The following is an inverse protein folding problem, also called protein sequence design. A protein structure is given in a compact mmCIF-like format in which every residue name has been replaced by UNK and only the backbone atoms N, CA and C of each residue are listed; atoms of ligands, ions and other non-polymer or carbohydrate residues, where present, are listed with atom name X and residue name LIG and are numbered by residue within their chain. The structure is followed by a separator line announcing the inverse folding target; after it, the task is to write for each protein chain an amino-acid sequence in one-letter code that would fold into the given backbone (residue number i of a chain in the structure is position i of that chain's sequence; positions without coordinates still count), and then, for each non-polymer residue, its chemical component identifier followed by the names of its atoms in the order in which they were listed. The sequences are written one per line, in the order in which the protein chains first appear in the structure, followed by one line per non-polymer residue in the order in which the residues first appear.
data_IF_575327454868
#
_entry.id   IF_575327454868
#
_cell.length_a   1.000
_cell.length_b   1.000
_cell.length_c   1.000
_cell.angle_alpha   90.00
_cell.angle_beta   90.00
_cell.angle_gamma   90.00
#
_symmetry.space_group_name_H-M   'P 1'
#
loop_
_entity.id
_entity.type
_entity.pdbx_description
1 polymer ?
#
# COMPACT_ATOMS: atom_id res chain seq x y z
N UNK A 1 10.89 41.22 -29.87
CA UNK A 1 11.62 40.20 -28.53
C UNK A 1 10.97 40.46 -27.40
N UNK A 2 10.20 39.40 -27.56
CA UNK A 2 9.53 39.08 -25.69
C UNK A 2 9.67 37.21 -25.79
N UNK A 3 10.74 36.94 -24.82
CA UNK A 3 11.11 35.13 -24.21
C UNK A 3 10.09 34.49 -24.80
N UNK A 4 10.51 33.26 -25.52
CA UNK A 4 9.48 32.08 -25.26
C UNK A 4 10.28 31.60 -23.70
N UNK A 5 9.45 31.31 -22.91
CA UNK A 5 9.06 30.11 -21.69
C UNK A 5 7.56 29.63 -21.65
N UNK A 6 8.12 28.53 -21.78
CA UNK A 6 7.04 27.35 -21.68
C UNK A 6 7.31 25.85 -22.19
N UNK A 7 8.00 25.26 -20.96
CA UNK A 7 6.90 23.44 -21.23
C UNK A 7 7.49 22.87 -21.80
N UNK A 8 8.46 22.05 -21.96
CA UNK A 8 8.25 20.84 -22.85
C UNK A 8 8.34 19.38 -21.74
N UNK A 9 7.91 19.46 -20.32
CA UNK A 9 6.29 18.40 -20.44
C UNK A 9 6.14 17.58 -21.54
N UNK A 10 6.55 16.26 -21.22
CA UNK A 10 6.01 14.97 -21.51
C UNK A 10 4.23 15.43 -21.25
N UNK A 11 3.36 15.64 -22.12
CA UNK A 11 2.00 15.85 -21.56
C UNK A 11 1.56 17.35 -21.62
N UNK A 12 2.43 18.64 -21.91
CA UNK A 12 1.87 19.77 -22.58
C UNK A 12 1.49 20.30 -24.61
N UNK A 13 1.87 19.10 -25.12
CA UNK A 13 1.53 19.29 -26.61
C UNK A 13 0.98 17.64 -26.84
N UNK A 14 0.05 17.87 -27.74
CA UNK A 14 -0.50 16.72 -28.06
C UNK A 14 0.43 16.37 -29.26
N UNK A 15 0.39 14.91 -29.42
CA UNK A 15 1.16 13.71 -30.39
C UNK A 15 0.51 13.32 -31.33
N UNK A 16 1.06 14.24 -32.58
CA UNK A 16 0.15 13.40 -33.75
C UNK A 16 1.62 13.30 -35.01
N UNK A 17 0.82 12.21 -36.23
CA UNK A 17 1.41 12.11 -37.46
C UNK A 17 2.73 13.25 -37.88
N UNK A 18 3.65 13.07 -38.31
CA UNK A 18 4.21 14.08 -38.86
C UNK A 18 5.11 14.50 -37.76
N UNK A 19 5.23 14.82 -36.27
CA UNK A 19 5.77 15.26 -35.49
C UNK A 19 7.34 14.25 -35.20
N UNK A 20 8.67 14.99 -34.76
CA UNK A 20 9.43 14.06 -33.94
C UNK A 20 9.92 15.07 -33.13
N UNK A 21 10.68 14.22 -32.50
CA UNK A 21 11.40 14.46 -31.29
C UNK A 21 11.58 13.40 -29.95
N UNK A 22 12.44 13.54 -28.83
CA UNK A 22 12.15 12.76 -27.68
C UNK A 22 10.78 12.49 -26.98
N UNK A 23 10.22 13.41 -27.28
CA UNK A 23 8.82 12.98 -26.93
C UNK A 23 7.86 11.94 -27.30
N UNK A 24 8.05 12.31 -28.93
CA UNK A 24 7.51 11.08 -30.03
C UNK A 24 8.71 9.12 -29.18
N UNK A 25 10.02 9.99 -29.59
CA UNK A 25 10.56 8.97 -28.99
C UNK A 25 9.81 8.03 -27.76
N UNK A 26 9.91 9.11 -26.92
CA UNK A 26 9.33 8.23 -25.24
C UNK A 26 7.20 7.62 -25.63
N UNK A 27 6.78 8.28 -26.42
CA UNK A 27 6.28 7.59 -26.51
C UNK A 27 5.94 5.95 -27.48
N UNK A 28 6.88 6.02 -27.94
CA UNK A 28 7.64 5.08 -28.96
C UNK A 28 7.72 3.78 -27.60
N UNK A 29 8.57 4.15 -26.85
CA UNK A 29 8.63 3.76 -25.56
C UNK A 29 7.79 2.93 -25.11
N UNK A 30 7.08 4.10 -24.38
CA UNK A 30 5.73 3.59 -23.88
C UNK A 30 4.85 2.56 -24.27
N UNK A 31 4.36 2.20 -25.71
CA UNK A 31 4.00 1.54 -26.49
C UNK A 31 4.30 0.44 -26.17
N UNK A 32 5.38 -0.01 -26.95
CA UNK A 32 6.04 -0.63 -26.57
C UNK A 32 6.29 -1.91 -25.02
N UNK A 33 6.33 -1.11 -24.03
CA UNK A 33 6.19 -1.54 -22.85
C UNK A 33 5.04 -1.58 -21.91
N UNK A 34 3.57 -1.01 -22.82
CA UNK A 34 2.66 -1.13 -22.34
C UNK A 34 1.89 -2.14 -22.11
N UNK A 35 0.88 -2.41 -21.58
CA UNK A 35 -0.31 -3.28 -21.29
C UNK A 35 -1.83 -3.28 -22.36
N UNK A 36 -1.49 -3.89 -23.71
CA UNK A 36 -1.04 -4.99 -24.52
C UNK A 36 0.73 -3.88 -25.12
N UNK A 37 1.54 -4.47 -24.97
CA UNK A 37 2.56 -4.18 -25.75
C UNK A 37 2.06 -3.56 -27.38
N UNK A 38 3.23 -2.92 -27.92
CA UNK A 38 2.78 -2.46 -28.99
C UNK A 38 3.44 -4.43 -30.25
N UNK A 39 2.69 -4.48 -30.76
CA UNK A 39 2.72 -5.83 -31.66
C UNK A 39 2.99 -5.10 -33.47
N UNK A 40 3.68 -5.23 -34.15
CA UNK A 40 5.13 -5.40 -33.34
C UNK A 40 5.91 -4.18 -33.25
N UNK A 41 7.06 -4.41 -32.71
CA UNK A 41 7.91 -3.67 -31.63
C UNK A 41 7.87 -2.36 -32.30
N UNK A 42 7.97 -1.58 -31.66
CA UNK A 42 8.24 0.18 -32.64
C UNK A 42 9.59 0.35 -32.50
N UNK A 43 10.77 0.93 -33.45
CA UNK A 43 11.68 1.59 -33.31
C UNK A 43 11.38 3.01 -32.48
N UNK A 44 12.33 2.73 -31.75
CA UNK A 44 12.55 4.18 -30.94
C UNK A 44 13.55 5.26 -31.72
N UNK A 45 12.99 5.86 -32.88
CA UNK A 45 13.50 6.77 -33.98
C UNK A 45 13.03 8.25 -33.55
N UNK A 46 11.85 8.18 -32.44
CA UNK A 46 12.01 9.58 -32.30
C UNK A 46 11.11 9.95 -33.50
N UNK A 47 10.45 9.68 -34.65
CA UNK A 47 9.41 10.09 -35.44
C UNK A 47 7.93 9.81 -35.23
N UNK A 48 6.82 9.90 -35.62
CA UNK A 48 5.73 10.00 -35.70
C UNK A 48 4.87 9.39 -36.40
N UNK A 49 5.76 8.27 -37.08
CA UNK A 49 5.29 7.97 -38.54
C UNK A 49 4.35 6.42 -38.48
N UNK A 50 3.51 5.70 -39.79
CA UNK A 50 2.51 4.68 -39.69
C UNK A 50 2.74 3.97 -38.29
N UNK A 51 3.70 3.14 -38.01
CA UNK A 51 3.92 2.47 -37.37
C UNK A 51 3.63 3.07 -36.03
N UNK A 52 4.03 4.14 -35.60
CA UNK A 52 3.66 4.90 -33.83
C UNK A 52 2.34 4.79 -34.08
N UNK A 53 1.28 5.48 -35.27
CA UNK A 53 0.42 5.50 -35.33
C UNK A 53 -0.64 4.48 -35.15
N UNK A 54 -0.11 3.50 -35.61
CA UNK A 54 -0.67 1.80 -35.76
C UNK A 54 -0.89 1.27 -34.10
N UNK A 55 0.30 1.40 -33.71
CA UNK A 55 0.38 1.07 -32.27
C UNK A 55 -0.56 1.50 -31.11
N UNK A 56 -0.60 2.64 -31.49
CA UNK A 56 -0.77 3.96 -30.48
C UNK A 56 -2.67 4.01 -30.30
N UNK A 57 -2.98 3.62 -31.69
CA UNK A 57 -4.75 3.59 -31.99
C UNK A 57 -4.98 2.01 -31.20
N UNK A 58 -4.12 0.96 -31.53
CA UNK A 58 -4.27 -0.26 -30.94
C UNK A 58 -4.22 -0.19 -29.78
N UNK A 59 -3.50 0.29 -28.95
CA UNK A 59 -3.10 0.50 -27.54
C UNK A 59 -4.35 1.09 -26.60
N UNK A 60 -4.98 2.09 -27.57
CA UNK A 60 -6.12 3.27 -26.63
C UNK A 60 -7.72 2.11 -27.29
N UNK A 61 -7.48 0.95 -28.30
CA UNK A 61 -8.66 0.22 -28.22
C UNK A 61 -8.80 -0.63 -27.26
N UNK A 62 -7.62 -1.12 -26.98
CA UNK A 62 -7.40 -2.32 -26.04
C UNK A 62 -8.20 -1.77 -24.38
N UNK A 63 -7.70 -0.23 -24.65
CA UNK A 63 -7.93 0.58 -23.22
C UNK A 63 -8.88 1.49 -22.97
N UNK A 64 -9.92 1.29 -23.92
CA UNK A 64 -11.47 1.72 -24.38
C UNK A 64 -11.05 3.53 -23.67
N UNK A 65 -10.11 4.21 -24.72
CA UNK A 65 -9.58 5.54 -24.94
C UNK A 65 -10.22 5.75 -26.13
N UNK A 66 -11.18 6.99 -26.42
CA UNK A 66 -12.06 7.34 -27.53
C UNK A 66 -11.03 8.51 -27.75
N UNK A 67 -10.33 8.59 -29.19
CA UNK A 67 -9.92 9.54 -29.50
C UNK A 67 -8.53 9.10 -30.76
N UNK A 68 -8.63 8.79 -32.28
CA UNK A 68 -7.92 7.94 -32.86
C UNK A 68 -6.35 9.10 -33.19
N UNK A 69 -5.30 8.51 -33.38
CA UNK A 69 -4.58 9.57 -34.06
C UNK A 69 -3.56 10.11 -33.60
N UNK A 70 -4.29 10.64 -32.11
CA UNK A 70 -3.54 11.98 -31.50
C UNK A 70 -2.94 11.19 -30.14
N UNK A 71 -1.90 11.16 -29.49
CA UNK A 71 -1.61 11.29 -27.91
C UNK A 71 -1.65 11.96 -27.05
N UNK A 72 -3.23 12.59 -26.76
CA UNK A 72 -2.90 13.98 -25.85
C UNK A 72 -2.77 13.74 -24.42
N UNK A 73 -2.79 14.71 -23.65
CA UNK A 73 -2.34 14.76 -22.37
C UNK A 73 -2.69 13.59 -21.02
N UNK A 74 -4.12 13.39 -21.79
CA UNK A 74 -4.85 11.89 -20.98
C UNK A 74 -4.17 10.68 -21.18
N UNK A 75 -4.04 10.45 -22.32
CA UNK A 75 -3.18 9.68 -23.24
C UNK A 75 -2.48 9.18 -22.97
N UNK A 76 -1.25 10.18 -22.84
CA UNK A 76 0.06 9.88 -22.33
C UNK A 76 0.22 10.05 -20.63
N UNK A 77 -0.63 10.61 -19.57
CA UNK A 77 -0.95 10.41 -18.66
C UNK A 77 -1.35 8.31 -17.87
N UNK A 78 -2.13 7.89 -18.88
CA UNK A 78 -2.52 6.91 -18.68
C UNK A 78 -1.63 5.64 -19.15
N UNK A 79 -1.10 6.00 -19.96
CA UNK A 79 0.21 5.34 -20.59
C UNK A 79 1.71 5.51 -19.55
N UNK A 80 1.96 6.38 -18.91
CA UNK A 80 2.71 6.78 -18.39
C UNK A 80 2.51 5.67 -16.59
N UNK A 81 1.67 6.30 -16.43
CA UNK A 81 1.21 5.08 -15.44
C UNK A 81 1.30 3.71 -15.26
N UNK A 82 1.49 3.03 -16.30
CA UNK A 82 1.80 1.60 -16.32
C UNK A 82 3.50 1.61 -16.37
N UNK A 83 4.02 2.69 -16.20
CA UNK A 83 5.90 2.54 -16.37
C UNK A 83 6.61 3.70 -15.42
N UNK A 84 7.72 3.30 -14.88
CA UNK A 84 8.43 4.48 -14.31
C UNK A 84 8.56 5.48 -14.97
N UNK A 85 8.78 6.53 -14.21
CA UNK A 85 8.39 8.46 -14.82
C UNK A 85 9.73 8.13 -15.50
N UNK A 86 9.97 9.51 -16.71
CA UNK A 86 10.96 9.59 -16.48
C UNK A 86 11.56 11.49 -16.36
N UNK A 87 12.28 11.55 -15.72
CA UNK A 87 12.90 12.01 -14.77
C UNK A 87 13.60 13.17 -15.15
N UNK A 88 13.46 14.53 -15.11
CA UNK A 88 14.16 15.96 -15.56
C UNK A 88 13.84 17.04 -14.06
N UNK A 89 14.63 18.26 -14.56
CA UNK A 89 14.47 19.19 -13.99
C UNK A 89 13.10 19.52 -13.35
N UNK A 90 12.71 19.85 -12.07
CA UNK A 90 11.73 20.41 -11.23
C UNK A 90 11.03 19.01 -10.93
N UNK A 91 11.39 17.57 -10.82
CA UNK A 91 10.42 16.47 -10.79
C UNK A 91 11.16 16.96 -9.53
N UNK A 92 10.30 16.36 -8.37
CA UNK A 92 10.60 15.67 -7.00
C UNK A 92 9.87 14.20 -6.78
N UNK A 93 10.61 13.47 -5.84
CA UNK A 93 10.07 11.85 -5.16
C UNK A 93 11.13 10.82 -4.90
N UNK A 94 10.96 9.99 -4.73
CA UNK A 94 12.26 8.47 -4.41
C UNK A 94 12.60 8.42 -6.01
N UNK A 95 11.99 8.63 -7.08
CA UNK A 95 12.28 7.94 -8.30
C UNK A 95 13.74 9.44 -8.55
N UNK A 96 13.94 10.29 -7.93
CA UNK A 96 14.54 11.57 -8.27
C UNK A 96 15.77 11.39 -7.31
N UNK A 97 15.96 10.59 -6.29
CA UNK A 97 16.25 10.42 -4.74
C UNK A 97 17.28 9.62 -5.50
N UNK A 98 16.44 8.35 -6.35
CA UNK A 98 17.31 6.90 -7.03
C UNK A 98 18.21 7.58 -7.98
N UNK A 99 17.19 8.26 -8.85
CA UNK A 99 18.85 9.07 -9.64
C UNK A 99 19.70 9.88 -8.91
N UNK A 100 19.79 9.90 -8.26
CA UNK A 100 20.59 11.23 -7.31
C UNK A 100 21.73 10.26 -6.97
N UNK A 101 21.48 9.28 -6.14
CA UNK A 101 22.06 8.39 -5.51
C UNK A 101 22.99 7.55 -7.08
N UNK A 102 22.23 6.94 -8.11
CA UNK A 102 22.90 6.57 -9.03
C UNK A 102 24.15 7.11 -9.73
N UNK A 103 23.67 8.21 -9.92
CA UNK A 103 24.88 9.36 -10.25
C UNK A 103 25.73 9.26 -9.25
N UNK A 104 25.96 9.52 -7.91
CA UNK A 104 26.94 9.43 -7.34
C UNK A 104 27.78 8.12 -6.94
N UNK A 105 27.37 7.24 -7.69
CA UNK A 105 27.95 5.82 -7.95
C UNK A 105 28.53 5.52 -8.84
N UNK A 106 27.88 6.10 -9.65
CA UNK A 106 28.61 5.62 -11.05
C UNK A 106 29.74 6.56 -11.91
N UNK A 107 30.07 8.01 -11.09
CA UNK A 107 31.17 8.42 -11.27
C UNK A 107 31.75 9.10 -10.11
N UNK A 108 33.11 8.75 -10.15
CA UNK A 108 33.88 9.24 -9.37
C UNK A 108 34.26 10.94 -9.06
N UNK A 109 33.85 11.25 -10.52
CA UNK A 109 33.44 12.99 -10.28
C UNK A 109 32.50 13.91 -10.19
N UNK A 110 31.31 13.03 -9.77
CA UNK A 110 29.96 13.90 -9.19
C UNK A 110 30.86 14.55 -8.43
N UNK A 111 31.61 15.53 -8.29
CA UNK A 111 32.24 16.57 -6.96
C UNK A 111 31.25 18.03 -7.37
N UNK A 112 31.13 18.34 -6.38
CA UNK A 112 30.46 17.63 -5.38
C UNK A 112 29.15 16.91 -5.41
N UNK A 113 29.53 15.76 -4.57
CA UNK A 113 28.78 14.93 -4.31
C UNK A 113 26.70 15.32 -3.80
N UNK A 114 26.28 14.55 -4.71
CA UNK A 114 25.29 15.28 -4.57
C UNK A 114 24.18 15.02 -3.58
N UNK A 115 23.69 15.74 -2.86
CA UNK A 115 22.57 15.56 -1.90
C UNK A 115 21.10 14.84 -2.58
N UNK A 116 21.18 13.46 -1.92
CA UNK A 116 19.78 12.46 -2.51
C UNK A 116 18.54 13.44 -1.87
N UNK A 117 18.44 14.73 -2.11
CA UNK A 117 17.35 15.25 -1.85
C UNK A 117 16.24 14.94 -2.24
N UNK A 118 15.91 14.27 -3.37
CA UNK A 118 14.25 13.75 -3.79
C UNK A 118 14.28 14.69 -4.94
N UNK A 119 15.03 16.09 -4.86
CA UNK A 119 14.74 17.40 -5.85
C UNK A 119 15.71 17.54 -6.83
N UNK A 120 14.82 17.48 -7.95
CA UNK A 120 15.37 16.97 -9.59
C UNK A 120 15.89 18.75 -9.37
N UNK A 121 17.02 19.01 -9.16
CA UNK A 121 17.78 20.50 -8.82
C UNK A 121 18.60 20.40 -9.93
N UNK A 122 19.10 21.80 -10.07
CA UNK A 122 20.23 22.34 -11.05
C UNK A 122 21.44 21.62 -10.91
N UNK A 123 21.75 21.18 -9.57
CA UNK A 123 22.84 20.02 -9.49
C UNK A 123 22.77 18.73 -10.33
N UNK A 124 21.45 18.33 -9.73
CA UNK A 124 20.99 16.73 -10.26
C UNK A 124 20.65 16.58 -12.09
N UNK A 125 21.02 18.02 -12.70
CA UNK A 125 20.66 18.49 -13.78
C UNK A 125 21.87 18.57 -14.42
N UNK A 126 22.91 18.73 -14.07
CA UNK A 126 24.58 18.84 -14.33
C UNK A 126 25.46 17.47 -14.22
N UNK A 127 25.11 16.71 -12.79
CA UNK A 127 25.57 15.61 -12.90
C UNK A 127 24.95 14.50 -14.02
N UNK A 128 23.93 14.54 -14.06
CA UNK A 128 23.29 14.03 -15.20
C UNK A 128 23.72 14.24 -16.61
N UNK A 129 24.06 15.74 -16.53
CA UNK A 129 24.40 15.47 -17.74
C UNK A 129 25.98 15.21 -18.31
N UNK A 130 27.04 15.96 -17.09
CA UNK A 130 28.16 15.21 -16.71
C UNK A 130 28.17 13.92 -17.67
N UNK A 131 27.27 12.61 -16.75
CA UNK A 131 27.74 11.43 -16.63
C UNK A 131 27.51 11.00 -18.19
N UNK A 132 26.22 11.64 -18.46
CA UNK A 132 25.79 11.18 -20.03
C UNK A 132 26.84 11.65 -21.32
N UNK A 133 27.22 12.77 -21.05
CA UNK A 133 28.69 13.15 -21.95
C UNK A 133 29.94 11.93 -21.76
N UNK A 134 29.88 11.56 -20.58
CA UNK A 134 31.11 10.94 -20.06
C UNK A 134 30.94 9.34 -21.06
N UNK A 135 29.32 8.56 -21.20
CA UNK A 135 28.88 7.50 -21.41
C UNK A 135 28.38 7.88 -23.22
N UNK A 136 28.89 8.73 -23.75
CA UNK A 136 28.22 9.16 -25.09
C UNK A 136 26.58 8.92 -25.48
N UNK A 137 25.63 9.27 -24.58
CA UNK A 137 24.34 9.62 -24.72
C UNK A 137 23.99 11.33 -24.93
N UNK A 138 23.17 11.10 -25.79
CA UNK A 138 22.97 12.30 -26.70
C UNK A 138 21.80 13.43 -26.39
N UNK A 139 21.07 13.10 -25.19
CA UNK A 139 20.06 13.80 -24.66
C UNK A 139 20.39 14.55 -23.79
N UNK A 140 20.31 16.09 -23.40
CA UNK A 140 21.24 16.34 -22.32
C UNK A 140 20.51 16.63 -20.72
N UNK A 141 19.28 16.14 -20.45
CA UNK A 141 18.70 16.66 -19.34
C UNK A 141 17.73 16.04 -18.80
N UNK A 142 17.08 14.70 -19.11
CA UNK A 142 16.48 14.16 -18.86
C UNK A 142 16.64 12.82 -18.48
N UNK A 143 16.47 11.52 -17.71
CA UNK A 143 16.87 10.07 -17.06
C UNK A 143 15.06 9.44 -17.42
N UNK A 144 15.42 9.15 -18.56
CA UNK A 144 14.51 8.03 -18.89
C UNK A 144 14.91 6.70 -18.82
N UNK A 145 14.31 5.03 -19.19
CA UNK A 145 14.59 4.25 -18.78
C UNK A 145 16.04 3.78 -19.50
N UNK A 146 16.45 4.14 -20.50
CA UNK A 146 17.50 3.48 -20.96
C UNK A 146 18.89 4.38 -20.21
N UNK A 147 18.75 5.41 -19.75
CA UNK A 147 19.49 5.88 -19.09
C UNK A 147 19.43 5.65 -17.89
N UNK A 148 18.83 5.34 -16.70
CA UNK A 148 18.84 4.29 -15.47
C UNK A 148 19.23 2.92 -16.07
N UNK A 149 19.02 2.62 -16.85
CA UNK A 149 19.42 1.41 -16.84
C UNK A 149 20.81 0.68 -17.00
N UNK A 150 21.46 1.93 -18.18
CA UNK A 150 23.33 2.09 -18.26
C UNK A 150 24.03 2.57 -16.48
N UNK A 151 23.37 3.52 -16.08
CA UNK A 151 23.17 3.74 -15.00
C UNK A 151 23.26 2.46 -13.61
N UNK A 152 22.44 1.96 -13.73
CA UNK A 152 22.51 0.70 -12.55
C UNK A 152 23.38 -0.09 -13.45
N UNK A 153 23.67 -0.49 -14.62
CA UNK A 153 24.61 -1.43 -14.59
C UNK A 153 25.99 -1.11 -14.91
N UNK A 154 26.31 0.65 -14.78
CA UNK A 154 27.84 1.04 -14.34
C UNK A 154 28.03 0.78 -12.63
N UNK A 155 27.33 0.95 -12.04
CA UNK A 155 26.82 0.82 -10.48
C UNK A 155 27.49 -0.87 -10.43
N UNK A 156 26.52 -1.82 -10.80
CA UNK A 156 27.04 -2.89 -10.67
C UNK A 156 27.69 -3.57 -11.18
N UNK A 157 28.63 -3.07 -12.01
CA UNK A 157 29.92 -3.69 -12.50
C UNK A 157 31.44 -2.75 -11.74
N UNK A 158 31.06 -1.74 -10.60
CA UNK A 158 31.89 -1.15 -9.71
C UNK A 158 31.23 -1.22 -8.14
N UNK A 159 31.87 -2.60 -7.77
CA UNK A 159 31.42 -2.69 -6.23
C UNK A 159 31.99 -1.07 -5.42
N UNK A 160 30.93 -0.78 -4.57
CA UNK A 160 31.58 0.25 -3.25
C UNK A 160 33.51 -0.88 -2.81
N UNK A 161 33.81 0.40 -2.51
CA UNK A 161 35.14 -0.52 -1.72
C UNK A 161 34.40 0.21 -0.14
N UNK A 162 33.64 -1.14 0.85
CA UNK A 162 33.04 -0.78 2.01
C UNK A 162 32.41 -0.30 2.46
N UNK A 163 30.91 -1.21 2.94
CA UNK A 163 30.82 -0.90 4.08
C UNK A 163 29.05 0.56 3.15
N UNK A 164 28.10 0.21 2.93
CA UNK A 164 27.06 0.30 3.14
C UNK A 164 26.36 0.60 1.03
N UNK A 165 25.45 0.48 0.68
CA UNK A 165 24.41 0.54 -0.39
C UNK A 165 25.09 0.28 -1.26
N UNK A 166 24.95 -1.18 -2.09
CA UNK A 166 24.67 -1.56 -3.17
C UNK A 166 23.14 -1.97 -3.52
N UNK A 167 22.58 -1.90 -4.47
CA UNK A 167 21.04 -2.40 -5.13
C UNK A 167 21.29 -3.93 -5.06
N UNK A 168 20.41 -4.25 -4.34
CA UNK A 168 19.74 -5.47 -3.86
C UNK A 168 19.27 -6.17 -5.21
N UNK A 169 19.15 -7.25 -5.45
CA UNK A 169 18.33 -7.91 -6.29
C UNK A 169 18.17 -9.44 -6.88
N UNK A 170 17.99 -10.39 -7.38
CA UNK A 170 17.83 -11.42 -7.49
C UNK A 170 19.01 -12.21 -7.93
N UNK A 171 19.72 -13.24 -7.26
CA UNK A 171 21.04 -13.42 -7.54
C UNK A 171 22.09 -13.18 -6.89
N UNK A 172 21.59 -12.32 -5.76
CA UNK A 172 22.82 -11.67 -5.34
C UNK A 172 22.73 -12.19 -3.36
N UNK A 173 23.82 -12.50 -3.52
CA UNK A 173 24.18 -12.88 -1.98
C UNK A 173 24.64 -12.46 -0.64
N UNK A 174 25.40 -12.09 0.06
CA UNK A 174 25.44 -11.66 1.61
C UNK A 174 24.91 -11.32 2.77
N UNK A 175 25.66 -11.32 3.61
CA UNK A 175 24.70 -10.36 4.86
C UNK A 175 23.64 -9.18 4.79
N UNK A 176 23.97 -8.39 3.44
CA UNK A 176 23.35 -7.39 3.01
C UNK A 176 21.68 -8.03 2.33
N UNK A 177 21.50 -8.88 1.82
CA UNK A 177 20.71 -9.65 1.67
C UNK A 177 19.88 -10.84 2.72
N UNK A 178 20.77 -10.87 4.05
CA UNK A 178 20.09 -11.70 4.98
C UNK A 178 19.62 -10.52 5.87
N UNK A 179 20.24 -9.12 6.05
CA UNK A 179 19.57 -8.49 6.58
C UNK A 179 17.96 -7.49 5.63
N UNK A 180 17.91 -7.58 4.40
CA UNK A 180 16.93 -7.85 4.04
C UNK A 180 16.08 -8.51 3.90
N UNK A 181 16.17 -9.78 3.98
CA UNK A 181 15.06 -10.97 4.23
C UNK A 181 15.13 -10.76 5.80
N UNK A 182 15.70 -10.42 6.84
CA UNK A 182 15.46 -9.69 8.05
C UNK A 182 14.26 -9.09 8.62
N UNK A 183 14.77 -7.77 7.39
CA UNK A 183 13.83 -6.47 7.58
C UNK A 183 12.22 -7.18 7.02
N UNK A 184 12.13 -7.74 6.11
CA UNK A 184 11.07 -8.35 5.20
C UNK A 184 10.02 -9.25 6.22
N UNK A 185 10.57 -10.06 6.74
CA UNK A 185 10.13 -10.70 7.79
C UNK A 185 9.58 -10.22 8.85
N UNK A 186 10.09 -8.85 8.97
CA UNK A 186 9.70 -8.05 10.11
C UNK A 186 9.25 -6.81 10.04
N UNK A 187 8.83 -6.65 9.05
CA UNK A 187 8.32 -5.45 8.33
C UNK A 187 6.19 -5.67 8.04
N UNK A 188 5.51 -4.72 7.66
CA UNK A 188 4.31 -4.63 8.10
C UNK A 188 4.27 -4.14 6.34
N UNK A 189 3.06 -5.11 5.82
CA UNK A 189 2.77 -6.05 5.80
C UNK A 189 3.97 -7.15 5.94
N UNK A 190 4.11 -8.36 7.18
CA UNK A 190 5.40 -9.07 6.91
C UNK A 190 5.22 -10.04 5.52
N UNK A 191 6.69 -10.50 4.83
CA UNK A 191 6.46 -11.46 4.23
C UNK A 191 6.01 -12.72 4.32
N UNK A 192 5.40 -13.00 3.17
CA UNK A 192 4.36 -14.34 3.43
C UNK A 192 4.53 -15.42 1.99
N UNK A 193 4.98 -16.70 1.90
CA UNK A 193 5.72 -16.78 3.03
C UNK A 193 6.98 -16.07 3.50
N UNK A 194 7.02 -16.51 4.85
CA UNK A 194 8.11 -15.76 6.07
C UNK A 194 9.53 -16.42 5.21
N UNK A 195 10.52 -15.76 4.72
CA UNK A 195 11.94 -15.57 4.13
C UNK A 195 12.43 -16.52 5.08
N UNK A 196 13.57 -17.45 4.74
CA UNK A 196 14.77 -18.08 5.34
C UNK A 196 15.89 -17.20 5.39
N UNK A 197 16.56 -16.60 6.30
CA UNK A 197 17.45 -15.05 6.38
C UNK A 197 18.72 -16.25 6.47
N UNK A 198 19.13 -16.57 4.62
CA UNK A 198 19.97 -17.66 4.24
C UNK A 198 21.37 -16.27 3.64
N UNK A 199 20.95 -15.02 3.38
CA UNK A 199 21.67 -14.21 2.29
C UNK A 199 21.45 -15.07 0.91
N UNK A 200 20.75 -15.26 0.49
CA UNK A 200 20.67 -15.81 -0.96
C UNK A 200 19.27 -14.94 -1.59
N UNK A 201 19.27 -14.27 -2.28
CA UNK A 201 18.32 -13.02 -3.32
C UNK A 201 17.71 -14.40 -4.15
N UNK A 202 16.86 -15.27 -3.70
CA UNK A 202 16.06 -16.07 -4.54
C UNK A 202 14.40 -15.38 -5.02
N UNK A 203 14.05 -16.50 -5.86
CA UNK A 203 12.57 -15.72 -6.13
C UNK A 203 11.88 -15.72 -5.08
N UNK A 204 11.76 -16.12 -4.23
CA UNK A 204 10.73 -15.81 -2.45
C UNK A 204 11.10 -14.45 -2.13
N UNK A 205 12.14 -13.99 -2.45
CA UNK A 205 13.12 -12.56 -1.73
C UNK A 205 12.12 -11.71 -2.64
N UNK A 206 12.35 -11.97 -3.53
CA UNK A 206 11.46 -10.95 -5.01
C UNK A 206 10.26 -10.87 -5.27
N UNK A 207 9.73 -11.95 -4.44
CA UNK A 207 8.02 -11.60 -4.44
C UNK A 207 7.89 -10.87 -3.34
N UNK A 208 8.42 -11.30 -1.79
CA UNK A 208 8.42 -10.52 -0.71
C UNK A 208 8.34 -9.24 -0.77
N UNK A 209 9.46 -8.74 -1.30
CA UNK A 209 9.88 -7.39 -1.87
C UNK A 209 9.15 -6.74 -2.62
N UNK A 210 8.13 -7.16 -3.87
CA UNK A 210 7.66 -6.71 -4.50
C UNK A 210 6.26 -6.16 -3.70
N UNK A 211 5.56 -7.41 -3.35
CA UNK A 211 4.34 -7.40 -2.10
C UNK A 211 4.42 -6.46 -1.48
N UNK A 212 5.93 -6.07 -0.60
CA UNK A 212 5.73 -5.18 0.46
C UNK A 212 5.85 -3.84 -0.48
N UNK A 213 6.75 -3.44 -1.43
CA UNK A 213 6.78 -2.34 -2.24
C UNK A 213 5.25 -1.92 -2.72
N UNK A 214 4.72 -2.79 -3.29
CA UNK A 214 3.06 -2.42 -3.17
C UNK A 214 2.14 -2.29 -2.07
N UNK A 215 2.74 -2.41 -0.98
CA UNK A 215 1.90 -1.95 -0.03
C UNK A 215 2.08 -0.59 0.33
N UNK A 216 3.02 -0.15 -0.22
CA UNK A 216 3.47 0.98 0.28
C UNK A 216 3.80 2.35 -1.14
N UNK A 217 3.40 1.74 -1.78
CA UNK A 217 3.13 2.48 -3.03
C UNK A 217 4.94 2.96 -3.58
N UNK A 218 5.53 1.83 -2.99
CA UNK A 218 6.68 2.39 -3.81
C UNK A 218 7.25 1.46 -5.27
N UNK A 219 7.20 2.21 -6.68
CA UNK A 219 7.55 1.60 -7.77
C UNK A 219 8.73 1.05 -7.98
N UNK A 220 8.76 -0.17 -9.24
CA UNK A 220 10.04 -0.47 -9.64
C UNK A 220 10.63 -1.96 -9.30
N UNK A 221 10.47 -2.50 -10.51
CA UNK A 221 10.63 -4.29 -10.17
C UNK A 221 12.07 -4.68 -9.08
N UNK A 222 11.26 -5.64 -8.32
CA UNK A 222 12.86 -6.63 -7.85
C UNK A 222 13.99 -6.43 -7.27
N UNK A 223 14.47 -4.93 -6.93
CA UNK A 223 15.55 -4.65 -6.41
C UNK A 223 15.19 -3.45 -4.98
N UNK A 224 15.68 -3.74 -4.40
CA UNK A 224 15.55 -2.71 -2.88
C UNK A 224 17.26 -2.08 -3.03
N UNK A 225 16.97 -0.85 -3.34
CA UNK A 225 17.98 0.18 -3.40
C UNK A 225 17.74 1.16 -2.40
N UNK A 226 18.43 2.07 -1.65
CA UNK A 226 18.82 2.61 -0.60
C UNK A 226 17.23 3.23 0.20
N UNK A 227 16.13 3.90 -1.22
CA UNK A 227 14.61 4.41 -0.47
C UNK A 227 13.99 3.42 -0.06
N UNK A 228 13.97 1.77 -0.85
CA UNK A 228 13.79 0.76 -0.40
C UNK A 228 14.19 0.06 0.96
N UNK A 229 15.18 0.31 1.31
CA UNK A 229 16.11 0.13 2.45
C UNK A 229 15.88 0.67 3.91
N UNK A 230 15.68 1.98 3.63
CA UNK A 230 15.73 3.11 4.59
C UNK A 230 13.65 2.63 4.90
N UNK A 231 13.10 2.76 3.91
CA UNK A 231 11.75 2.69 4.25
C UNK A 231 10.94 1.12 4.63
N UNK A 232 12.00 0.10 4.20
CA UNK A 232 11.95 -1.02 5.26
C UNK A 232 11.95 -0.90 6.60
N UNK A 233 13.39 -0.41 7.17
CA UNK A 233 13.89 -0.01 7.97
C UNK A 233 12.91 0.76 9.04
N UNK A 234 12.58 1.89 8.60
CA UNK A 234 11.72 2.80 8.97
C UNK A 234 10.09 2.42 9.66
N UNK A 235 10.00 1.25 8.40
CA UNK A 235 8.59 0.33 8.70
C UNK A 235 8.92 -0.46 10.04
N UNK A 236 10.00 -1.11 9.83
CA UNK A 236 10.40 -2.37 11.19
C UNK A 236 10.73 -1.23 12.23
N UNK A 237 11.43 -0.08 12.66
CA UNK A 237 11.62 0.66 13.63
C UNK A 237 10.25 1.54 13.91
N UNK A 238 9.86 1.97 13.20
CA UNK A 238 8.43 2.78 13.34
C UNK A 238 7.18 1.26 13.01
N UNK A 239 7.35 0.57 13.17
CA UNK A 239 6.60 -0.30 13.80
C UNK A 239 5.81 -0.24 15.08
N UNK A 240 4.57 0.50 15.11
CA UNK A 240 4.14 0.35 16.40
C UNK A 240 4.74 -0.98 16.84
N UNK A 241 4.98 -1.32 17.61
CA UNK A 241 5.42 -2.31 19.07
C UNK A 241 3.69 -2.45 19.60
N UNK A 242 3.19 -3.44 18.66
CA UNK A 242 2.08 -3.73 19.72
C UNK A 242 2.38 -4.11 20.75
N UNK A 243 2.30 -3.02 21.57
CA UNK A 243 2.12 -3.28 22.73
C UNK A 243 0.36 -3.97 23.00
N UNK A 244 0.45 -5.36 23.51
CA UNK A 244 -0.90 -5.88 23.69
C UNK A 244 -1.70 -5.24 24.52
N UNK A 245 -2.80 -4.91 24.60
CA UNK A 245 -3.47 -4.23 25.53
C UNK A 245 -2.97 -5.32 26.89
N UNK A 246 -3.38 -4.23 28.17
CA UNK A 246 -3.06 -5.08 29.34
C UNK A 246 -4.49 -5.15 30.21
N UNK A 247 -4.71 -5.66 30.80
CA UNK A 247 -5.94 -5.81 32.04
C UNK A 247 -6.39 -4.39 32.62
N UNK A 248 -4.92 -3.42 32.85
CA UNK A 248 -5.05 -2.73 33.40
C UNK A 248 -6.10 -1.56 32.57
N UNK A 249 -5.19 -1.67 31.09
CA UNK A 249 -5.39 -0.47 30.28
C UNK A 249 -7.33 -0.85 29.81
N UNK A 250 -7.60 -1.72 29.81
CA UNK A 250 -9.07 -2.20 29.56
C UNK A 250 -9.89 -2.11 30.35
N UNK A 251 -9.18 -1.79 32.15
CA UNK A 251 -10.25 -1.88 33.03
C UNK A 251 -10.58 -0.08 33.20
N UNK A 252 -9.45 0.59 32.84
CA UNK A 252 -9.58 2.06 32.79
C UNK A 252 -10.57 3.12 31.57
N UNK A 253 -10.08 2.00 30.45
CA UNK A 253 -11.05 2.48 28.85
C UNK A 253 -12.64 1.80 29.72
N UNK A 254 -12.48 0.62 30.58
CA UNK A 254 -14.38 0.50 30.78
C UNK A 254 -14.40 0.17 32.29
N UNK A 255 -14.60 0.91 32.98
CA UNK A 255 -14.44 0.78 34.57
C UNK A 255 -15.65 0.26 34.87
N UNK A 256 -16.60 0.33 33.88
CA UNK A 256 -18.09 -0.80 34.48
C UNK A 256 -17.75 -2.68 34.17
N UNK A 257 -16.81 -2.63 33.36
CA UNK A 257 -16.39 -4.36 32.76
C UNK A 257 -15.99 -4.93 34.40
N UNK A 258 -16.79 -6.10 34.05
CA UNK A 258 -16.19 -6.81 35.09
C UNK A 258 -14.55 -7.95 35.18
N UNK A 259 -13.92 -7.87 36.06
CA UNK A 259 -12.78 -8.48 35.97
C UNK A 259 -12.61 -9.29 35.11
N UNK A 260 -13.38 -10.50 35.96
CA UNK A 260 -13.31 -11.70 34.80
C UNK A 260 -14.00 -11.85 33.22
N UNK A 261 -14.80 -10.58 32.53
CA UNK A 261 -14.98 -10.30 31.29
C UNK A 261 -13.62 -9.96 31.11
N UNK A 262 -12.94 -8.68 31.30
CA UNK A 262 -11.82 -8.43 31.33
C UNK A 262 -10.39 -9.90 30.66
N UNK A 263 -10.35 -10.78 31.91
CA UNK A 263 -9.03 -11.41 31.13
C UNK A 263 -10.15 -12.55 30.48
N UNK A 264 -11.47 -13.07 30.43
CA UNK A 264 -11.68 -13.71 29.71
C UNK A 264 -11.49 -13.10 28.11
N UNK A 265 -11.69 -11.96 27.47
CA UNK A 265 -11.06 -11.18 26.55
C UNK A 265 -9.98 -10.90 26.60
N UNK A 266 -9.02 -10.33 27.37
CA UNK A 266 -7.95 -9.97 26.96
C UNK A 266 -7.20 -10.54 25.81
N UNK A 267 -6.64 -11.74 26.06
CA UNK A 267 -6.00 -12.19 25.22
C UNK A 267 -6.58 -12.45 23.45
N UNK A 268 -7.94 -13.23 23.46
CA UNK A 268 -8.67 -13.24 22.22
C UNK A 268 -8.45 -12.03 21.58
N UNK A 269 -8.63 -10.30 22.46
CA UNK A 269 -8.98 -9.32 21.44
C UNK A 269 -6.88 -9.13 21.11
N UNK A 270 -6.12 -9.09 22.08
CA UNK A 270 -4.79 -8.61 21.49
C UNK A 270 -4.17 -9.82 20.21
N UNK A 271 -4.92 -11.25 20.50
CA UNK A 271 -4.83 -11.96 19.24
C UNK A 271 -5.25 -11.63 18.23
N UNK A 272 -6.65 -11.23 18.35
CA UNK A 272 -7.42 -10.91 16.24
C UNK A 272 -7.18 -9.26 16.78
N UNK A 273 -6.48 -8.50 17.08
CA UNK A 273 -6.03 -7.15 16.75
C UNK A 273 -4.53 -7.36 15.92
N UNK A 274 -3.87 -8.28 16.29
CA UNK A 274 -2.79 -8.83 15.45
C UNK A 274 -3.25 -9.38 14.46
N UNK A 275 -3.59 -10.55 14.23
CA UNK A 275 -4.15 -11.22 13.22
C UNK A 275 -4.79 -10.50 11.96
N UNK A 276 -5.34 -9.19 12.83
CA UNK A 276 -5.97 -8.08 11.62
C UNK A 276 -5.42 -6.94 11.25
N UNK A 277 -4.64 -6.64 11.73
CA UNK A 277 -3.27 -5.85 12.00
C UNK A 277 -4.36 -4.02 12.16
N UNK A 278 -4.81 -4.35 13.71
CA UNK A 278 -5.33 -3.45 14.37
C UNK A 278 -4.19 -2.97 15.57
N UNK A 279 -2.92 -2.98 15.15
CA UNK A 279 -1.60 -3.08 15.83
C UNK A 279 -1.80 -1.12 16.00
N UNK A 280 -1.74 -0.35 15.56
CA UNK A 280 -1.40 1.14 15.58
C UNK A 280 -2.09 1.84 17.20
N UNK A 281 -1.89 2.55 17.87
CA UNK A 281 -2.49 2.70 19.34
C UNK A 281 -3.46 3.91 18.34
N UNK A 282 -3.13 4.56 17.53
CA UNK A 282 -4.91 4.90 16.87
C UNK A 282 -6.01 3.88 16.57
N UNK A 283 -5.69 2.98 15.90
CA UNK A 283 -6.49 1.61 15.62
C UNK A 283 -7.14 0.83 16.63
N UNK A 284 -5.99 0.67 17.76
CA UNK A 284 -6.76 0.06 18.95
C UNK A 284 -7.39 0.85 19.68
N UNK A 285 -7.15 2.08 19.88
CA UNK A 285 -7.60 3.17 20.84
C UNK A 285 -9.23 3.09 19.76
N UNK A 286 -9.28 2.95 18.69
CA UNK A 286 -10.69 3.47 17.95
C UNK A 286 -11.25 2.19 18.13
N UNK A 287 -11.07 1.13 17.81
CA UNK A 287 -11.84 -0.52 17.79
C UNK A 287 -12.44 -0.73 19.59
N UNK A 288 -10.95 -0.85 20.06
CA UNK A 288 -11.82 -0.89 21.61
C UNK A 288 -13.01 -0.04 21.88
N UNK A 289 -13.08 1.46 21.68
CA UNK A 289 -13.66 2.12 21.91
C UNK A 289 -15.40 2.09 21.39
N UNK A 290 -15.22 1.35 20.28
CA UNK A 290 -16.28 0.83 19.63
C UNK A 290 -16.78 -0.43 20.21
N UNK A 291 -16.15 -1.76 20.58
CA UNK A 291 -16.64 -2.61 21.51
C UNK A 291 -16.92 -2.62 22.28
N UNK A 292 -16.15 -1.60 23.61
CA UNK A 292 -16.87 -1.35 24.76
C UNK A 292 -18.27 -0.44 24.80
N UNK A 293 -18.75 0.22 23.25
CA UNK A 293 -20.41 0.27 23.82
C UNK A 293 -20.74 -0.58 22.76
N UNK A 294 -20.95 -1.12 21.85
CA UNK A 294 -21.42 -2.48 21.38
C UNK A 294 -21.70 -3.91 21.99
N UNK A 295 -21.03 -3.92 23.23
CA UNK A 295 -21.14 -5.36 24.20
C UNK A 295 -21.42 -4.61 25.49
N UNK A 296 -21.73 -3.37 25.69
CA UNK A 296 -21.67 -2.61 26.97
C UNK A 296 -20.33 -2.85 27.85
N UNK A 297 -19.38 -2.80 27.50
CA UNK A 297 -18.19 -3.07 28.65
C UNK A 297 -17.87 -4.56 28.40
N UNK A 298 -18.27 -5.29 27.85
CA UNK A 298 -18.14 -6.93 27.88
C UNK A 298 -19.52 -7.82 28.37
N UNK A 299 -20.25 -6.73 29.11
CA UNK A 299 -21.54 -7.31 29.41
C UNK A 299 -22.50 -8.34 28.84
N UNK A 300 -22.66 -8.03 27.43
CA UNK A 300 -23.57 -8.86 26.49
C UNK A 300 -22.85 -8.76 25.79
N UNK A 301 -23.27 -10.27 25.39
CA UNK A 301 -22.50 -11.20 24.52
C UNK A 301 -23.61 -12.21 23.48
N UNK A 302 -24.71 -11.87 24.12
CA UNK A 302 -25.88 -11.64 23.00
C UNK A 302 -26.95 -10.40 23.46
N UNK A 303 -27.45 -10.53 21.81
CA UNK A 303 -29.10 -8.98 22.33
C UNK A 303 -29.76 -9.51 23.28
N UNK A 304 -30.27 -8.63 24.08
CA UNK A 304 -31.34 -9.29 25.03
C UNK A 304 -32.66 -9.71 24.29
N UNK A 305 -32.86 -8.63 23.48
CA UNK A 305 -34.38 -8.83 22.77
C UNK A 305 -34.23 -10.10 21.95
N UNK A 306 -35.31 -10.86 21.61
CA UNK A 306 -35.22 -11.96 21.10
C UNK A 306 -34.92 -12.14 19.97
N UNK A 307 -34.85 -11.45 18.88
CA UNK A 307 -34.44 -11.35 17.44
C UNK A 307 -35.68 -11.41 16.59
N UNK A 308 -36.83 -12.33 17.20
CA UNK A 308 -37.90 -11.87 16.55
C UNK A 308 -38.19 -10.92 15.53
N UNK A 309 -38.33 -9.61 15.68
CA UNK A 309 -37.89 -8.51 14.67
C UNK A 309 -37.37 -8.16 13.51
N UNK A 310 -36.06 -9.32 13.82
CA UNK A 310 -35.14 -9.76 12.74
C UNK A 310 -35.69 -10.40 11.36
N UNK A 311 -36.99 -11.51 11.52
CA UNK A 311 -37.49 -12.51 11.15
C UNK A 311 -37.89 -12.12 9.54
N UNK A 312 -37.25 -12.62 8.59
CA UNK A 312 -38.12 -12.05 7.27
C UNK A 312 -37.24 -10.96 6.70
N UNK A 313 -36.49 -9.96 7.51
CA UNK A 313 -35.88 -9.55 6.54
C UNK A 313 -34.48 -9.56 5.91
N UNK A 314 -35.00 -9.63 4.48
CA UNK A 314 -34.22 -10.24 3.45
C UNK A 314 -32.51 -9.52 2.99
N UNK A 315 -32.80 -8.03 3.61
CA UNK A 315 -31.41 -7.48 3.80
C UNK A 315 -30.47 -8.08 4.56
N UNK A 316 -30.84 -8.49 5.72
CA UNK A 316 -30.24 -9.99 6.68
C UNK A 316 -29.75 -11.24 6.02
N UNK A 317 -30.42 -11.82 4.70
CA UNK A 317 -30.30 -12.49 4.53
C UNK A 317 -31.39 -13.51 5.20
N UNK A 318 -32.18 -12.95 5.78
CA UNK A 318 -32.97 -13.97 6.97
C UNK A 318 -34.65 -14.20 6.08
N UNK A 319 -34.25 -15.25 5.17
CA UNK A 319 -35.67 -15.90 4.35
C UNK A 319 -36.47 -17.26 4.44
N UNK A 320 -35.50 -17.61 5.35
CA UNK A 320 -36.20 -19.31 6.35
C UNK A 320 -36.99 -18.82 7.58
N UNK A 321 -37.39 -19.72 7.62
CA UNK A 321 -38.66 -19.22 9.16
C UNK A 321 -37.98 -19.44 10.42
N UNK A 322 -37.82 -19.00 11.39
CA UNK A 322 -36.90 -19.20 12.44
C UNK A 322 -35.80 -18.29 12.39
N UNK A 323 -35.27 -17.68 11.07
CA UNK A 323 -33.89 -17.08 11.15
C UNK A 323 -33.60 -15.67 11.76
N UNK A 324 -34.68 -14.77 11.96
CA UNK A 324 -34.45 -13.61 13.17
C UNK A 324 -33.85 -13.91 14.51
N UNK A 325 -34.63 -15.29 14.94
CA UNK A 325 -34.16 -15.35 16.36
C UNK A 325 -32.91 -16.59 16.06
N UNK A 326 -32.63 -17.24 15.59
CA UNK A 326 -31.71 -18.09 15.27
C UNK A 326 -29.78 -17.05 15.04
N UNK A 327 -30.51 -15.83 14.11
CA UNK A 327 -29.24 -15.02 13.66
C UNK A 327 -29.08 -13.78 14.53
N UNK A 328 -29.98 -13.56 15.41
CA UNK A 328 -29.98 -12.35 16.12
C UNK A 328 -28.52 -11.65 16.74
N UNK A 329 -28.38 -11.05 16.83
CA UNK A 329 -27.07 -10.14 17.54
C UNK A 329 -26.38 -11.03 18.58
N UNK A 330 -24.62 -11.40 18.19
CA UNK A 330 -23.83 -11.87 19.18
C UNK A 330 -22.93 -11.47 19.06
N UNK A 331 -22.15 -11.63 19.81
CA UNK A 331 -20.14 -11.45 19.67
C UNK A 331 -20.08 -9.85 20.33
N UNK A 332 -19.07 -9.22 20.31
CA UNK A 332 -18.55 -7.84 20.91
C UNK A 332 -19.18 -6.99 19.88
N UNK A 333 -19.08 -7.47 18.53
CA UNK A 333 -19.95 -6.19 17.68
C UNK A 333 -21.36 -6.49 16.88
N UNK A 334 -22.14 -7.42 17.39
CA UNK A 334 -23.77 -8.10 17.70
C UNK A 334 -23.63 -7.86 15.94
N UNK A 335 -22.57 -9.00 15.75
CA UNK A 335 -23.19 -9.59 14.36
C UNK A 335 -24.52 -10.24 14.08
N UNK A 336 -25.52 -9.79 13.47
CA UNK A 336 -26.83 -9.82 13.24
C UNK A 336 -26.91 -10.44 11.75
N UNK A 337 -28.13 -11.10 11.43
CA UNK A 337 -28.79 -12.25 10.10
C UNK A 337 -27.41 -12.92 9.61
N UNK A 338 -28.44 -13.61 8.63
CA UNK A 338 -28.04 -15.04 8.08
C UNK A 338 -26.88 -14.81 7.44
N UNK A 339 -26.96 -13.76 6.51
CA UNK A 339 -25.83 -13.43 5.56
C UNK A 339 -24.46 -12.87 5.80
N UNK A 340 -24.59 -12.01 7.32
CA UNK A 340 -23.69 -11.96 8.19
C UNK A 340 -22.82 -13.17 8.72
N UNK A 341 -23.79 -13.88 9.39
CA UNK A 341 -22.93 -14.70 9.80
C UNK A 341 -22.12 -15.56 8.96
N UNK A 342 -22.73 -16.05 7.74
CA UNK A 342 -22.49 -16.84 6.42
C UNK A 342 -20.73 -16.21 6.21
N UNK A 343 -20.64 -14.98 6.21
CA UNK A 343 -19.40 -14.03 5.40
C UNK A 343 -18.73 -14.08 6.42
N UNK A 344 -19.04 -13.94 7.53
CA UNK A 344 -17.58 -13.85 8.94
C UNK A 344 -17.07 -15.13 8.71
N UNK A 345 -18.13 -16.40 9.34
CA UNK A 345 -17.78 -17.79 9.03
C UNK A 345 -16.76 -18.10 7.86
N UNK A 346 -17.35 -17.81 7.01
CA UNK A 346 -16.07 -17.82 5.71
C UNK A 346 -14.82 -17.39 5.89
N UNK A 347 -14.83 -15.87 6.20
CA UNK A 347 -13.77 -15.64 6.39
C UNK A 347 -12.47 -16.13 7.49
N UNK A 348 -13.47 -16.39 8.66
CA UNK A 348 -12.49 -17.32 9.82
C UNK A 348 -12.45 -18.58 9.79
N UNK A 349 -12.89 -19.57 8.95
CA UNK A 349 -12.74 -20.88 8.66
C UNK A 349 -13.83 -21.29 9.47
N UNK A 350 -14.82 -20.90 9.94
CA UNK A 350 -15.92 -21.75 10.92
C UNK A 350 -17.08 -21.45 10.93
N UNK A 351 -17.98 -22.38 10.45
CA UNK A 351 -19.24 -22.56 9.79
C UNK A 351 -20.15 -21.84 11.05
N UNK A 352 -20.45 -20.67 11.25
CA UNK A 352 -21.51 -19.74 11.84
C UNK A 352 -22.78 -20.08 11.37
N UNK A 353 -23.00 -20.29 9.92
CA UNK A 353 -24.13 -20.11 9.31
C UNK A 353 -25.34 -21.58 10.40
N UNK A 354 -24.53 -22.69 10.14
CA UNK A 354 -24.88 -23.96 10.74
C UNK A 354 -24.95 -23.57 12.44
N UNK A 355 -23.49 -23.08 12.81
CA UNK A 355 -23.61 -23.06 14.51
C UNK A 355 -23.48 -21.70 14.67
N UNK A 356 -24.49 -20.83 14.93
CA UNK A 356 -24.69 -19.46 15.58
C UNK A 356 -24.44 -18.99 16.89
N UNK A 357 -24.30 -19.89 17.37
CA UNK A 357 -24.06 -19.94 18.96
C UNK A 357 -22.16 -20.23 19.14
N UNK A 358 -21.81 -20.55 18.20
CA UNK A 358 -20.10 -20.08 18.10
C UNK A 358 -19.36 -18.79 18.60
N UNK A 359 -20.30 -17.55 17.94
CA UNK A 359 -19.80 -16.55 18.33
C UNK A 359 -20.44 -15.66 19.54
N UNK A 360 -20.72 -16.84 20.76
CA UNK A 360 -20.28 -16.77 22.19
C UNK A 360 -19.14 -17.29 22.49
N UNK A 361 -18.08 -17.84 21.93
CA UNK A 361 -17.34 -17.88 22.25
C UNK A 361 -16.22 -17.00 22.07
N UNK A 362 -15.45 -16.79 22.99
CA UNK A 362 -14.45 -15.16 23.22
C UNK A 362 -13.83 -14.88 21.99
N UNK A 363 -12.72 -16.31 21.86
CA UNK A 363 -12.18 -16.47 20.36
C UNK A 363 -12.67 -15.81 19.61
N UNK A 364 -13.27 -16.59 18.64
CA UNK A 364 -14.28 -16.10 17.65
C UNK A 364 -15.47 -14.91 17.47
N UNK A 365 -15.38 -14.21 18.48
CA UNK A 365 -16.57 -13.21 18.82
C UNK A 365 -15.24 -12.19 18.82
N UNK A 366 -14.12 -12.54 19.32
CA UNK A 366 -13.01 -10.89 19.10
C UNK A 366 -12.94 -11.04 17.79
N UNK A 367 -11.99 -12.15 16.79
CA UNK A 367 -11.66 -12.42 15.58
C UNK A 367 -12.90 -12.13 14.87
N UNK A 368 -13.91 -11.99 15.00
CA UNK A 368 -15.54 -11.60 14.30
C UNK A 368 -15.15 -10.02 14.21
N UNK A 369 -15.35 -9.23 15.91
CA UNK A 369 -14.65 -7.83 15.28
C UNK A 369 -14.34 -7.07 14.73
N UNK A 370 -12.81 -7.71 14.96
CA UNK A 370 -11.60 -7.72 13.81
C UNK A 370 -11.78 -7.72 12.76
N UNK A 371 -12.19 -8.95 11.81
CA UNK A 371 -12.36 -8.97 10.61
C UNK A 371 -13.64 -8.18 10.35
N UNK A 372 -14.78 -7.94 10.73
CA UNK A 372 -15.90 -6.98 10.32
C UNK A 372 -15.40 -5.58 10.53
N UNK A 373 -14.28 -5.54 11.10
CA UNK A 373 -13.08 -3.39 11.28
C UNK A 373 -12.59 -3.30 9.76
N UNK A 374 -11.72 -4.77 9.86
CA UNK A 374 -11.05 -4.88 8.29
C UNK A 374 -12.28 -4.87 7.15
N UNK A 375 -13.12 -5.82 7.38
CA UNK A 375 -13.98 -5.43 5.88
C UNK A 375 -14.90 -4.14 5.61
N UNK A 376 -14.70 -3.60 6.70
CA UNK A 376 -15.31 -2.01 6.37
C UNK A 376 -13.95 -0.86 6.00
N UNK A 377 -12.85 -1.71 6.16
CA UNK A 377 -11.61 -0.44 5.74
C UNK A 377 -11.23 0.45 6.81
N UNK A 378 -11.78 0.32 7.90
CA UNK A 378 -11.82 0.95 9.02
C UNK A 378 -10.47 1.74 9.63
N UNK A 379 -9.23 0.53 9.53
CA UNK A 379 -7.92 0.74 9.68
C UNK A 379 -7.11 2.47 9.27
N UNK A 380 -7.59 3.27 7.88
CA UNK A 380 -7.02 4.00 7.38
C UNK A 380 -7.90 5.02 8.16
N UNK A 381 -8.83 5.03 8.15
CA UNK A 381 -9.92 6.34 9.29
C UNK A 381 -9.44 6.28 10.04
N UNK A 382 -9.19 5.28 10.97
CA UNK A 382 -8.41 5.35 12.24
C UNK A 382 -6.89 5.99 12.77
N UNK A 383 -6.29 5.71 11.49
CA UNK A 383 -4.78 6.19 11.51
C UNK A 383 -4.85 7.66 11.57
N UNK A 384 -6.32 8.22 10.43
CA UNK A 384 -6.53 10.03 10.50
C UNK A 384 -7.83 10.30 11.20
N UNK A 385 -7.59 9.45 12.24
CA UNK A 385 -8.33 10.33 13.24
C UNK A 385 -9.86 10.85 13.17
N UNK A 386 -10.61 9.84 12.13
CA UNK A 386 -12.13 10.22 11.96
C UNK A 386 -12.86 8.79 12.25
N UNK A 387 -12.89 9.22 13.66
CA UNK A 387 -13.58 8.61 14.89
C UNK A 387 -15.00 8.64 14.44
N UNK A 388 -15.70 9.53 13.98
CA UNK A 388 -16.96 10.14 13.24
C UNK A 388 -17.53 8.77 12.44
N UNK A 389 -16.44 9.36 11.18
CA UNK A 389 -17.11 8.25 10.55
C UNK A 389 -16.80 6.40 10.60
N UNK A 390 -15.78 6.04 11.46
CA UNK A 390 -16.18 5.07 11.78
C UNK A 390 -17.09 4.50 13.01
N UNK A 391 -17.99 5.26 13.48
CA UNK A 391 -19.19 5.27 14.06
C UNK A 391 -20.00 5.00 12.98
N UNK A 392 -20.71 5.59 11.95
CA UNK A 392 -21.46 5.78 11.03
C UNK A 392 -21.24 4.86 10.34
N UNK A 393 -19.92 4.06 10.12
CA UNK A 393 -19.71 3.05 9.50
C UNK A 393 -19.99 1.50 10.01
N UNK A 394 -19.95 1.64 11.11
CA UNK A 394 -20.53 0.24 12.32
C UNK A 394 -22.11 0.34 12.46
N UNK A 395 -22.44 1.42 12.52
CA UNK A 395 -24.00 1.59 12.80
C UNK A 395 -25.13 2.02 11.81
N UNK A 396 -24.32 2.52 11.16
CA UNK A 396 -25.22 2.97 9.83
C UNK A 396 -25.79 4.48 9.96
N UNK A 397 -25.38 5.08 11.27
CA UNK A 397 -25.59 6.19 11.67
C UNK A 397 -24.75 6.66 12.92
N UNK A 398 -25.44 7.55 14.10
CA UNK A 398 -24.48 8.35 15.41
C UNK A 398 -25.31 7.66 16.63
N UNK A 399 -26.30 7.12 16.67
CA UNK A 399 -26.63 6.57 17.84
C UNK A 399 -25.57 6.01 18.95
N UNK A 400 -25.22 6.70 19.71
CA UNK A 400 -24.95 6.38 21.08
C UNK A 400 -23.65 7.12 20.79
N UNK A 401 -23.47 7.77 19.99
CA UNK A 401 -22.02 8.42 19.49
C UNK A 401 -21.15 9.34 20.80
N UNK A 402 -21.82 10.05 21.67
CA UNK A 402 -21.30 10.44 22.60
C UNK A 402 -20.77 9.64 23.88
N UNK A 403 -21.40 7.92 24.08
CA UNK A 403 -20.73 7.35 24.74
C UNK A 403 -19.51 6.67 24.24
N UNK A 404 -19.20 6.14 22.84
CA UNK A 404 -18.08 5.96 22.14
C UNK A 404 -17.05 6.98 21.95
N UNK A 405 -17.47 8.19 22.27
CA UNK A 405 -16.83 9.30 22.35
C UNK A 405 -15.87 9.27 23.78
N UNK A 406 -16.54 9.01 24.74
CA UNK A 406 -16.14 8.45 26.13
C UNK A 406 -15.03 7.94 26.21
N UNK A 407 -15.46 6.23 25.51
CA UNK A 407 -14.53 5.38 26.05
C UNK A 407 -13.43 5.90 25.11
N UNK A 408 -13.63 5.92 23.58
CA UNK A 408 -12.37 7.07 22.69
C UNK A 408 -11.55 7.84 23.29
N UNK A 409 -11.59 8.69 24.32
CA UNK A 409 -11.32 9.70 25.02
C UNK A 409 -10.34 8.68 26.42
N UNK A 410 -11.03 7.67 26.95
CA UNK A 410 -10.14 7.14 28.26
C UNK A 410 -9.32 6.00 27.06
N UNK A 411 -9.53 5.74 26.13
CA UNK A 411 -8.27 4.72 25.07
C UNK A 411 -7.52 5.99 24.72
N UNK A 412 -7.79 6.98 24.87
CA UNK A 412 -6.68 7.92 24.45
C UNK A 412 -5.49 8.24 25.31
N UNK A 413 -6.11 8.13 26.78
CA UNK A 413 -5.54 8.53 28.07
C UNK A 413 -4.44 7.30 27.91
N UNK A 414 -4.97 5.96 28.19
CA UNK A 414 -4.29 5.00 28.61
C UNK A 414 -3.25 4.48 27.20
N UNK A 415 -3.61 4.04 26.08
CA UNK A 415 -2.60 3.17 25.32
C UNK A 415 -1.87 4.69 24.25
N UNK A 416 -0.51 4.23 24.53
CA UNK A 416 0.23 5.64 24.37
C UNK A 416 0.75 4.81 22.70
#
# INVERSE_FOLDING_TARGET
MTNAQGTNALGSRILKPGLSGDDVRSLQYLLNHATPPANPQLVQNGQFDSATTQALNAWKTANNISNPGEAGPTTLATLARQIPRILRQGLSGDDVRRLQYLLNNATPSANPKLAESGQFDAATTRALSAWKTANKLTSPNEAGPTTLAALEQQVRNKPPATGTTRILRQGLSGDDVKRLQYLLNRAVPPATPRLTEDGKFGPTTTQALNRWKAAYGLTGPGEAGPTTLVALEQNVRNRPASRPLSAAQLKAIMPSARTSDINTYLSPLNQAMQEFGITTPNRQRAFIAQLAHESGAFRYKQEIASGAAYEGRRDLGNVYAGDGRRYKGRGLIQITGRSNYREVGRALGVNLEANPLKLLDPVISARSAAYFWKSRGLNPLADIGKFREITRRINGGYNGYSDRVSYYNRAKAVIV
#
